data_IF_544875842051
#
_entry.id   IF_544875842051
#
_cell.length_a   1.000
_cell.length_b   1.000
_cell.length_c   1.000
_cell.angle_alpha   90.00
_cell.angle_beta   90.00
_cell.angle_gamma   90.00
#
_symmetry.space_group_name_H-M   'P 1'
#
loop_
_entity.id
_entity.type
_entity.pdbx_description
1 polymer ?
#
# COMPACT_ATOMS: atom_id res chain seq x y z
N UNK A 1 -5.96 -2.94 -10.99
CA UNK A 1 -4.98 -2.16 -11.66
C UNK A 1 -4.65 -0.99 -11.27
N UNK A 2 -5.85 -0.13 -11.71
CA UNK A 2 -5.53 1.64 -11.55
C UNK A 2 -6.06 2.01 -9.66
N UNK A 3 -5.90 1.12 -8.91
CA UNK A 3 -6.59 1.37 -7.75
C UNK A 3 -5.35 1.08 -6.97
N UNK A 4 -4.50 0.49 -7.59
CA UNK A 4 -3.02 0.15 -7.34
C UNK A 4 -2.26 1.72 -7.27
N UNK A 5 -2.68 2.72 -7.75
CA UNK A 5 -1.88 3.75 -7.31
C UNK A 5 -1.74 4.46 -6.31
N UNK A 6 -0.33 4.80 -5.16
CA UNK A 6 -0.62 4.61 -3.83
C UNK A 6 -0.87 6.74 -3.86
N UNK A 7 -1.00 7.07 -5.26
CA UNK A 7 -1.81 8.39 -4.89
C UNK A 7 -3.35 8.40 -4.17
N UNK A 8 -3.94 7.79 -4.60
CA UNK A 8 -5.36 7.21 -4.16
C UNK A 8 -5.50 6.63 -2.92
N UNK A 9 -4.59 5.89 -2.60
CA UNK A 9 -4.86 5.55 -1.30
C UNK A 9 -6.22 6.06 0.04
N UNK A 10 -5.62 7.63 -0.02
CA UNK A 10 -6.47 8.25 0.85
C UNK A 10 -8.38 8.40 0.73
N UNK A 11 -8.56 8.02 -1.08
CA UNK A 11 -9.67 7.98 -1.26
C UNK A 11 -10.47 6.85 -0.91
N UNK A 12 -9.68 5.47 -1.97
CA UNK A 12 -10.02 3.83 -1.26
C UNK A 12 -10.16 4.04 0.48
N UNK A 13 -9.41 4.62 0.85
CA UNK A 13 -9.46 4.03 2.68
C UNK A 13 -11.08 5.16 3.35
N UNK A 14 -10.95 6.07 2.39
CA UNK A 14 -11.91 6.80 3.01
C UNK A 14 -13.90 6.21 2.21
N UNK A 15 -13.48 5.73 1.29
CA UNK A 15 -14.85 5.21 0.50
C UNK A 15 -14.93 3.79 1.57
N UNK A 16 -14.15 2.90 1.82
CA UNK A 16 -13.90 1.70 2.55
C UNK A 16 -14.38 2.30 3.89
N UNK A 17 -14.17 3.15 4.48
CA UNK A 17 -14.29 3.49 5.60
C UNK A 17 -15.96 3.98 5.60
N UNK A 18 -16.86 4.71 5.22
CA UNK A 18 -17.97 4.48 4.40
C UNK A 18 -18.76 3.78 4.23
N UNK A 19 -18.12 2.97 3.77
CA UNK A 19 -18.89 1.19 3.07
C UNK A 19 -18.84 0.44 4.28
N UNK A 20 -18.10 0.56 5.98
CA UNK A 20 -17.99 -0.40 6.79
C UNK A 20 -19.22 0.28 7.48
N UNK A 21 -19.11 1.49 7.34
CA UNK A 21 -20.49 2.53 8.47
C UNK A 21 -21.71 2.02 8.37
N UNK A 22 -22.16 1.86 6.62
CA UNK A 22 -23.36 1.25 6.26
C UNK A 22 -22.93 0.08 5.69
N UNK A 23 -22.38 -1.03 6.42
CA UNK A 23 -22.40 -1.83 5.85
C UNK A 23 -24.12 -2.94 6.46
N UNK A 24 -24.79 -3.96 5.25
CA UNK A 24 -25.51 -4.83 5.69
C UNK A 24 -24.68 -6.20 5.54
N UNK A 25 -25.06 -7.15 6.57
CA UNK A 25 -24.75 -8.58 6.70
C UNK A 25 -26.19 -9.40 6.54
N UNK A 26 -25.96 -10.57 6.37
CA UNK A 26 -27.02 -11.53 5.91
C UNK A 26 -27.28 -12.30 7.47
N UNK A 27 -28.39 -12.68 7.61
CA UNK A 27 -28.61 -13.26 9.01
C UNK A 27 -27.04 -14.63 9.30
N UNK A 28 -26.50 -14.72 8.13
CA UNK A 28 -25.12 -16.16 8.46
C UNK A 28 -23.93 -15.11 8.80
N UNK A 29 -23.93 -13.44 9.33
CA UNK A 29 -22.82 -12.64 8.73
C UNK A 29 -22.36 -12.52 7.61
N UNK A 30 -22.56 -12.78 6.60
CA UNK A 30 -21.83 -12.48 5.15
C UNK A 30 -22.30 -11.16 4.97
N UNK A 31 -20.96 -10.30 4.28
CA UNK A 31 -21.58 -9.43 4.25
C UNK A 31 -22.52 -8.92 2.64
N UNK A 32 -23.12 -7.98 2.74
CA UNK A 32 -23.94 -7.78 1.43
C UNK A 32 -23.75 -6.77 0.54
N UNK A 33 -23.58 -7.03 -0.90
CA UNK A 33 -23.13 -5.76 -1.73
C UNK A 33 -24.12 -6.05 -3.01
N UNK A 34 -24.98 -5.59 -2.53
CA UNK A 34 -26.46 -5.11 -3.66
C UNK A 34 -26.13 -4.47 -5.09
N UNK A 35 -24.65 -4.14 -5.40
CA UNK A 35 -24.50 -3.22 -6.52
C UNK A 35 -23.35 -3.20 -7.28
N UNK A 36 -22.88 -3.28 -8.18
CA UNK A 36 -21.51 -3.09 -8.55
C UNK A 36 -20.42 -2.45 -8.37
N UNK A 37 -21.00 -1.05 -7.90
CA UNK A 37 -20.46 0.10 -6.81
C UNK A 37 -19.67 -0.65 -5.91
N UNK A 38 -20.42 -0.98 -4.81
CA UNK A 38 -19.81 -1.38 -3.60
C UNK A 38 -18.80 -3.06 -4.01
N UNK A 39 -19.44 -4.10 -5.15
CA UNK A 39 -18.49 -4.72 -5.33
C UNK A 39 -16.98 -4.72 -5.77
N UNK A 40 -17.11 -3.66 -7.09
CA UNK A 40 -15.77 -3.21 -7.11
C UNK A 40 -15.17 -2.14 -6.37
N UNK A 41 -15.48 -1.55 -5.33
CA UNK A 41 -14.59 -1.20 -3.98
C UNK A 41 -13.83 -1.85 -3.62
N UNK A 42 -14.73 -3.01 -2.59
CA UNK A 42 -14.39 -3.96 -2.02
C UNK A 42 -13.14 -4.71 -3.22
N UNK A 43 -13.36 -4.45 -4.31
CA UNK A 43 -12.05 -6.16 -4.90
C UNK A 43 -11.20 -4.88 -5.13
N UNK A 44 -11.21 -3.46 -4.98
CA UNK A 44 -10.18 -2.93 -5.58
C UNK A 44 -9.22 -2.29 -4.20
N UNK A 45 -10.16 -2.36 -3.16
CA UNK A 45 -9.21 -2.44 -1.80
C UNK A 45 -8.73 -4.29 -1.22
N UNK A 46 -9.31 -4.94 -1.42
CA UNK A 46 -8.99 -5.97 -1.63
C UNK A 46 -7.39 -6.22 -1.64
N UNK A 47 -7.69 -5.68 -3.44
CA UNK A 47 -5.82 -5.62 -3.97
C UNK A 47 -5.03 -5.04 -3.39
N UNK A 48 -5.82 -3.70 -2.97
CA UNK A 48 -4.68 -2.84 -2.08
C UNK A 48 -4.53 -2.96 -1.20
N UNK A 49 -4.99 -3.47 -0.06
CA UNK A 49 -4.71 -4.64 1.05
C UNK A 49 -3.64 -5.21 0.56
N UNK A 50 -3.73 -6.54 -0.82
CA UNK A 50 -2.80 -7.41 -0.73
C UNK A 50 -1.46 -6.99 -1.39
N UNK A 51 -1.28 -5.93 -2.21
CA UNK A 51 -0.02 -4.53 -2.43
C UNK A 51 0.53 -4.43 -1.25
N UNK A 52 -0.35 -4.08 -0.37
CA UNK A 52 0.31 -3.25 0.99
C UNK A 52 0.70 -4.08 2.21
N UNK A 53 0.60 -5.80 1.87
CA UNK A 53 0.41 -6.73 2.43
C UNK A 53 1.80 -7.04 3.22
N UNK A 54 2.91 -6.40 2.98
CA UNK A 54 4.34 -6.84 3.38
C UNK A 54 4.58 -6.82 4.64
N UNK A 55 4.21 -5.79 5.34
CA UNK A 55 4.18 -5.55 7.10
C UNK A 55 2.97 -6.78 7.91
N UNK A 56 1.63 -7.22 7.18
CA UNK A 56 1.00 -7.54 7.63
C UNK A 56 1.49 -9.76 7.63
N UNK A 57 2.66 -10.02 7.57
CA UNK A 57 3.31 -11.44 7.04
C UNK A 57 4.20 -11.56 7.94
N UNK A 58 4.88 -12.53 8.48
CA UNK A 58 6.02 -12.98 9.09
C UNK A 58 6.97 -12.27 9.64
N UNK A 59 7.01 -11.88 10.46
CA UNK A 59 8.65 -10.98 10.85
C UNK A 59 9.74 -11.68 9.29
N UNK A 60 10.28 -12.59 9.36
CA UNK A 60 11.70 -13.29 8.57
C UNK A 60 10.63 -12.61 7.04
N UNK A 61 9.31 -13.02 6.70
CA UNK A 61 9.45 -12.46 5.37
C UNK A 61 9.19 -10.65 5.10
N UNK A 62 8.63 -10.38 6.28
CA UNK A 62 8.28 -8.97 5.63
C UNK A 62 9.91 -8.21 5.82
N UNK A 63 10.89 -8.76 6.37
CA UNK A 63 12.37 -8.36 6.36
C UNK A 63 12.98 -8.27 5.04
N UNK A 64 12.75 -9.50 4.32
CA UNK A 64 13.02 -9.78 2.98
C UNK A 64 12.44 -8.82 2.04
N UNK A 65 11.39 -8.34 2.36
CA UNK A 65 10.58 -7.58 1.44
C UNK A 65 11.14 -6.18 2.12
N UNK A 66 11.45 -5.74 3.21
CA UNK A 66 11.98 -3.91 3.49
C UNK A 66 13.21 -4.51 2.95
N UNK A 67 14.32 -5.25 2.99
CA UNK A 67 15.57 -5.07 2.38
C UNK A 67 15.59 -5.12 0.93
N UNK A 68 14.54 -5.86 -0.02
CA UNK A 68 14.19 -5.26 -1.51
C UNK A 68 13.83 -4.00 -1.85
N UNK A 69 12.83 -3.65 -1.31
CA UNK A 69 11.91 -1.99 -1.42
C UNK A 69 13.59 -1.07 -1.28
N UNK A 70 13.93 -1.12 0.01
CA UNK A 70 14.94 -0.01 0.14
C UNK A 70 16.34 -0.35 -1.03
N UNK A 71 16.26 -1.66 -1.19
CA UNK A 71 17.56 -1.93 -2.32
C UNK A 71 17.06 -0.90 -3.54
N UNK A 72 15.93 -1.19 -4.29
CA UNK A 72 15.14 -0.34 -5.18
C UNK A 72 15.05 1.02 -5.12
N UNK A 73 14.61 1.69 -4.09
CA UNK A 73 14.60 3.06 -3.42
C UNK A 73 16.56 3.70 -3.71
N UNK A 74 17.53 2.60 -3.25
CA UNK A 74 18.58 3.74 -3.18
C UNK A 74 19.16 3.60 -5.14
N UNK A 75 18.65 2.35 -5.14
CA UNK A 75 19.06 2.26 -7.11
C UNK A 75 18.54 3.45 -7.75
N UNK A 76 17.45 4.14 -7.11
CA UNK A 76 16.52 5.27 -7.57
C UNK A 76 17.60 6.36 -7.37
N UNK A 77 17.93 6.75 -5.80
CA UNK A 77 18.65 7.43 -5.41
C UNK A 77 20.39 7.85 -6.08
N UNK A 78 20.83 6.90 -6.36
CA UNK A 78 22.20 6.67 -6.96
C UNK A 78 21.87 7.43 -8.76
N UNK A 79 21.10 6.98 -9.22
CA UNK A 79 20.77 7.21 -10.33
C UNK A 79 20.13 9.29 -10.39
N UNK A 80 19.75 9.63 -9.47
CA UNK A 80 18.88 11.16 -8.84
C UNK A 80 20.49 11.64 -8.71
N UNK A 81 21.50 11.15 -8.01
CA UNK A 81 22.92 11.55 -7.93
C UNK A 81 23.44 12.14 -9.01
N UNK A 82 23.62 11.15 -9.62
CA UNK A 82 24.48 10.48 -10.94
C UNK A 82 23.42 11.89 -11.97
N UNK A 83 22.27 12.61 -12.08
CA UNK A 83 21.66 13.19 -12.83
C UNK A 83 21.92 14.52 -12.15
N UNK A 84 22.25 14.61 -10.70
CA UNK A 84 22.41 15.87 -10.11
C UNK A 84 20.81 16.31 -9.69
N UNK A 85 19.70 15.70 -9.56
CA UNK A 85 18.40 15.63 -8.92
C UNK A 85 19.07 15.74 -7.30
N UNK A 86 17.85 16.31 -7.20
CA UNK A 86 17.35 16.20 -5.56
C UNK A 86 16.91 14.97 -5.28
N UNK A 87 17.52 14.15 -4.36
CA UNK A 87 17.36 13.17 -4.19
C UNK A 87 16.21 12.68 -3.30
N UNK A 88 15.22 11.86 -3.26
CA UNK A 88 13.56 11.39 -3.17
C UNK A 88 13.91 11.11 -1.89
N UNK A 89 12.58 11.28 -1.04
CA UNK A 89 12.76 10.53 -0.02
C UNK A 89 13.08 9.14 0.53
N UNK A 90 13.62 8.86 1.35
CA UNK A 90 14.25 7.24 1.56
C UNK A 90 15.03 6.80 0.88
N UNK A 91 15.39 7.63 -0.42
CA UNK A 91 16.10 6.71 -1.86
C UNK A 91 17.94 7.07 -1.73
N UNK A 92 18.07 8.15 -0.26
CA UNK A 92 19.79 8.03 0.23
C UNK A 92 20.12 7.32 1.43
N UNK A 93 20.86 6.18 0.31
CA UNK A 93 21.51 5.00 1.37
C UNK A 93 22.37 5.65 2.41
N UNK A 94 23.12 6.85 2.15
CA UNK A 94 23.94 7.23 3.10
C UNK A 94 23.28 7.90 4.28
N UNK A 95 22.04 8.37 4.24
CA UNK A 95 20.86 9.18 5.09
C UNK A 95 19.47 8.69 5.34
N UNK A 96 19.57 7.83 5.03
CA UNK A 96 17.85 6.26 5.34
C UNK A 96 18.08 6.09 6.80
N UNK A 97 17.16 6.37 7.27
CA UNK A 97 16.63 5.21 8.68
C UNK A 97 15.61 4.78 8.55
N UNK A 98 16.16 3.22 7.91
CA UNK A 98 15.37 1.75 7.74
C UNK A 98 13.79 1.58 8.51
N UNK A 99 14.44 1.69 9.84
CA UNK A 99 13.47 1.32 11.13
C UNK A 99 11.95 2.33 11.09
N UNK A 100 12.65 3.53 11.24
CA UNK A 100 11.74 4.65 11.30
C UNK A 100 10.52 4.65 10.21
N UNK A 101 11.19 4.60 9.36
CA UNK A 101 10.13 4.77 7.78
C UNK A 101 9.27 3.17 7.57
N UNK A 102 9.66 2.32 8.47
CA UNK A 102 8.35 1.17 8.44
C UNK A 102 7.63 1.22 9.61
#
# INVERSE_FOLDING_TARGET
VLATDMSKHMNLLADLKTMVETKKVTSSGVLLLDNYSDRIQVLQNMVHCADLSNPTKPLHLYRQWTDRIMEEFFRQGDRERERGMEISPMCDKHNASVEKSQ
#
